data_IF_738349173261
#
_entry.id   IF_738349173261
#
_cell.length_a   1.000
_cell.length_b   1.000
_cell.length_c   1.000
_cell.angle_alpha   90.00
_cell.angle_beta   90.00
_cell.angle_gamma   90.00
#
_symmetry.space_group_name_H-M   'P 1'
#
loop_
_entity.id
_entity.type
_entity.pdbx_description
1 polymer ?
#
# COMPACT_ATOMS: atom_id res chain seq x y z
N UNK A 1 -7.05 28.33 22.42
CA UNK A 1 -6.47 26.77 22.68
C UNK A 1 -5.08 26.66 22.80
N UNK A 2 -4.81 25.70 24.14
CA UNK A 2 -3.96 25.40 24.67
C UNK A 2 -3.14 24.02 23.78
N UNK A 3 -1.96 24.39 23.90
CA UNK A 3 -1.05 22.96 23.18
C UNK A 3 -0.76 21.91 24.50
N UNK A 4 -1.45 20.44 24.55
CA UNK A 4 -0.41 19.86 25.31
C UNK A 4 0.78 19.07 25.38
N UNK A 5 1.63 19.07 25.84
CA UNK A 5 2.95 18.00 26.05
C UNK A 5 2.76 17.10 25.62
N UNK A 6 3.17 15.61 24.71
CA UNK A 6 2.98 14.55 24.83
C UNK A 6 4.08 13.98 24.87
N UNK A 7 4.42 12.59 25.34
CA UNK A 7 5.83 12.01 24.78
C UNK A 7 6.12 11.62 23.62
N UNK A 8 7.58 11.86 22.37
CA UNK A 8 7.64 11.17 21.64
C UNK A 8 7.08 9.87 20.94
N UNK A 9 6.23 9.82 20.25
CA UNK A 9 5.54 8.89 19.37
C UNK A 9 5.22 8.53 17.90
N UNK A 10 4.51 8.10 17.46
CA UNK A 10 4.50 7.61 15.84
C UNK A 10 3.20 8.01 15.76
N UNK A 11 3.22 9.26 15.23
CA UNK A 11 1.66 10.20 15.60
C UNK A 11 1.54 10.57 14.32
N UNK A 12 2.31 10.18 12.71
CA UNK A 12 1.83 10.52 11.55
C UNK A 12 0.81 9.80 11.06
N UNK A 13 -0.27 10.42 11.15
CA UNK A 13 -1.31 10.09 11.01
C UNK A 13 -2.46 11.09 9.84
N UNK A 14 -3.60 10.39 8.77
CA UNK A 14 -3.96 9.01 8.84
C UNK A 14 -2.55 8.27 7.43
N UNK A 15 -2.17 6.87 8.16
CA UNK A 15 -1.68 6.05 7.08
C UNK A 15 -1.94 5.68 6.11
N UNK A 16 -2.05 4.98 4.93
CA UNK A 16 -2.45 3.93 4.07
C UNK A 16 -2.03 2.70 4.80
N UNK A 17 -3.33 1.30 4.90
CA UNK A 17 -3.33 0.47 5.31
C UNK A 17 -3.36 -0.42 3.70
N UNK A 18 -2.41 -0.38 3.68
CA UNK A 18 -1.35 -1.88 2.43
C UNK A 18 -1.30 -3.54 2.83
N UNK A 19 -1.89 -4.01 2.11
CA UNK A 19 -1.30 -5.32 1.93
C UNK A 19 -0.23 -5.62 1.15
N UNK A 20 0.88 -6.00 2.02
CA UNK A 20 2.44 -6.39 1.01
C UNK A 20 2.63 -8.02 0.67
N UNK A 21 2.48 -8.28 -0.59
CA UNK A 21 2.53 -9.95 -0.53
C UNK A 21 4.17 -9.61 -1.07
N UNK A 22 4.81 -11.31 -0.75
CA UNK A 22 6.23 -11.76 -0.86
C UNK A 22 5.77 -13.01 -1.17
N UNK A 23 7.21 -13.60 -1.80
CA UNK A 23 7.64 -15.12 -1.52
C UNK A 23 7.83 -15.14 -3.64
N UNK A 24 8.86 -16.53 -3.88
CA UNK A 24 9.33 -16.23 -5.51
C UNK A 24 8.41 -17.72 -5.89
N UNK A 25 7.71 -17.93 -5.42
CA UNK A 25 6.71 -19.39 -5.82
C UNK A 25 5.31 -19.35 -5.01
N UNK A 26 4.30 -20.42 -5.29
CA UNK A 26 2.83 -20.23 -4.54
C UNK A 26 3.35 -20.63 -3.47
N UNK A 27 4.12 -21.78 -3.03
CA UNK A 27 4.14 -22.22 -2.01
C UNK A 27 4.94 -21.66 -0.28
N UNK A 28 5.63 -20.54 -1.15
CA UNK A 28 6.45 -19.47 -0.18
C UNK A 28 5.70 -18.25 -0.21
N UNK A 29 4.35 -17.99 -0.79
CA UNK A 29 3.36 -16.67 -1.05
C UNK A 29 3.09 -16.51 0.47
N UNK A 30 3.25 -15.36 0.54
CA UNK A 30 2.27 -14.54 1.73
C UNK A 30 2.13 -13.73 2.19
N UNK A 31 1.31 -13.03 3.02
CA UNK A 31 0.72 -11.46 2.97
C UNK A 31 1.30 -11.09 4.51
N UNK A 32 1.16 -9.86 4.51
CA UNK A 32 1.50 -9.18 5.82
C UNK A 32 0.69 -7.49 5.14
N UNK A 33 0.32 -6.73 6.94
CA UNK A 33 -0.54 -5.85 6.65
C UNK A 33 0.75 -4.80 6.73
N UNK A 34 0.91 -3.54 6.48
CA UNK A 34 2.11 -2.77 6.47
C UNK A 34 1.18 -1.20 6.56
N UNK A 35 1.60 -0.28 7.20
CA UNK A 35 1.13 0.93 7.22
C UNK A 35 2.13 1.70 7.32
N UNK A 36 3.73 1.25 8.00
CA UNK A 36 4.68 2.41 7.38
C UNK A 36 5.39 1.99 6.22
N UNK A 37 4.63 2.98 5.43
CA UNK A 37 5.49 3.04 4.23
C UNK A 37 4.94 4.12 3.36
N UNK A 38 5.41 4.52 2.19
CA UNK A 38 5.34 5.86 1.32
C UNK A 38 6.27 5.76 0.38
N UNK A 39 5.76 6.75 -0.48
CA UNK A 39 6.45 6.95 -1.65
C UNK A 39 8.08 7.85 -1.28
N UNK A 40 9.29 7.36 -1.90
CA UNK A 40 10.63 8.46 -1.53
C UNK A 40 11.22 8.95 -2.51
N UNK A 41 10.76 8.48 -3.85
CA UNK A 41 10.89 9.49 -4.95
C UNK A 41 10.38 9.43 -6.29
N UNK A 42 10.09 10.27 -6.97
CA UNK A 42 9.57 10.13 -8.37
C UNK A 42 10.34 10.23 -9.54
N UNK A 43 12.03 10.00 -9.41
CA UNK A 43 12.42 9.46 -10.53
C UNK A 43 14.07 9.57 -10.33
N UNK A 44 14.18 8.04 -9.79
CA UNK A 44 13.65 6.86 -10.29
C UNK A 44 12.36 6.79 -9.52
N UNK A 45 11.77 6.37 -9.57
CA UNK A 45 10.60 5.70 -8.34
C UNK A 45 10.74 4.98 -7.92
N UNK A 46 10.97 5.74 -6.52
CA UNK A 46 11.00 4.83 -4.96
C UNK A 46 10.20 4.85 -4.11
N UNK A 47 10.05 3.77 -3.32
CA UNK A 47 9.11 3.88 -2.35
C UNK A 47 9.70 2.83 -0.98
N UNK A 48 9.06 2.74 0.12
CA UNK A 48 9.55 1.99 1.23
C UNK A 48 8.54 1.36 1.90
N UNK A 49 8.90 0.05 2.65
CA UNK A 49 7.95 -0.52 3.64
C UNK A 49 8.95 -0.94 5.31
N UNK A 50 8.52 -0.61 6.37
CA UNK A 50 9.03 -0.90 7.29
C UNK A 50 8.53 -2.15 7.99
N UNK A 51 9.13 -3.03 7.55
CA UNK A 51 8.63 -4.04 8.72
C UNK A 51 9.92 -4.74 9.79
N UNK A 52 9.30 -5.54 10.78
CA UNK A 52 9.65 -5.71 12.22
C UNK A 52 10.41 -7.50 11.31
N UNK A 53 11.57 -7.40 12.07
CA UNK A 53 12.49 -8.67 12.10
C UNK A 53 11.73 -9.98 12.55
N UNK A 54 11.04 -9.74 13.84
CA UNK A 54 9.79 -10.77 14.05
C UNK A 54 8.68 -11.69 12.51
N UNK A 55 8.16 -10.75 12.21
CA UNK A 55 7.58 -10.86 11.18
C UNK A 55 7.61 -12.28 10.32
N UNK A 56 6.96 -12.74 10.29
CA UNK A 56 7.06 -14.21 9.30
C UNK A 56 8.05 -13.70 7.71
N UNK A 57 7.20 -13.14 7.10
CA UNK A 57 7.93 -12.17 5.78
C UNK A 57 8.74 -11.80 5.53
N UNK A 58 9.78 -11.46 6.71
CA UNK A 58 11.01 -11.13 7.23
C UNK A 58 12.01 -11.97 6.25
N UNK A 59 11.91 -12.56 6.80
CA UNK A 59 12.73 -13.90 6.08
C UNK A 59 13.10 -13.84 4.68
N UNK A 60 11.57 -13.80 4.40
CA UNK A 60 11.44 -14.07 2.73
C UNK A 60 11.60 -13.13 1.87
N UNK A 61 11.48 -11.51 2.58
CA UNK A 61 11.65 -9.81 2.02
C UNK A 61 13.32 -9.58 1.34
N UNK A 62 13.82 -10.33 2.53
CA UNK A 62 15.29 -10.30 2.75
C UNK A 62 15.87 -11.24 1.90
N UNK A 63 15.38 -12.63 1.87
CA UNK A 63 16.35 -13.38 0.84
C UNK A 63 15.71 -13.06 -0.89
N UNK A 64 14.58 -12.35 -0.87
CA UNK A 64 13.80 -12.64 -2.53
C UNK A 64 14.32 -10.99 -2.86
N UNK A 65 14.31 -10.07 -1.78
CA UNK A 65 14.25 -8.81 -2.65
C UNK A 65 13.50 -8.40 -3.34
N UNK A 66 11.76 -9.27 -3.72
CA UNK A 66 10.93 -8.92 -3.93
C UNK A 66 9.65 -8.52 -3.99
N UNK A 67 8.81 -7.74 -3.85
CA UNK A 67 7.69 -7.42 -2.93
C UNK A 67 6.71 -6.96 -3.67
N UNK A 68 5.28 -7.11 -3.09
CA UNK A 68 4.25 -5.76 -3.92
C UNK A 68 3.57 -5.50 -2.96
N UNK A 69 3.34 -4.15 -3.21
CA UNK A 69 2.32 -3.22 -2.20
C UNK A 69 1.16 -3.45 -2.98
N UNK A 70 0.05 -4.21 -2.56
CA UNK A 70 -1.25 -3.45 -2.63
C UNK A 70 -2.04 -2.98 -2.04
N UNK A 71 -2.79 -1.74 -2.78
CA UNK A 71 -4.01 -1.05 -1.57
C UNK A 71 -4.96 -1.48 -1.73
N UNK A 72 -5.40 -1.26 -0.62
CA UNK A 72 -6.94 -1.91 0.11
C UNK A 72 -8.10 -1.14 0.02
N UNK A 73 -8.75 -1.36 0.16
CA UNK A 73 -10.28 -1.06 0.12
C UNK A 73 -11.14 -1.41 1.16
N UNK A 74 -12.17 -0.82 1.47
CA UNK A 74 -13.45 -0.93 2.08
C UNK A 74 -13.60 -2.48 2.47
N UNK A 75 -13.65 -3.11 1.11
CA UNK A 75 -14.36 -4.48 1.22
C UNK A 75 -13.21 -5.55 2.00
N UNK A 76 -11.75 -5.16 1.51
CA UNK A 76 -10.90 -5.99 1.92
C UNK A 76 -10.44 -5.36 3.60
N UNK A 77 -11.55 -4.60 4.06
CA UNK A 77 -10.67 -3.97 5.43
C UNK A 77 -10.37 -5.32 6.23
N UNK A 78 -11.50 -5.94 6.19
CA UNK A 78 -11.38 -7.10 7.58
C UNK A 78 -10.01 -8.49 6.70
N UNK A 79 -9.94 -8.69 6.06
CA UNK A 79 -8.92 -9.20 5.16
C UNK A 79 -7.38 -8.83 5.89
N UNK A 80 -7.51 -7.43 5.37
CA UNK A 80 -6.74 -6.28 5.60
C UNK A 80 -6.21 -6.36 7.38
N UNK A 81 -6.81 -6.09 8.23
CA UNK A 81 -7.20 -6.20 9.36
C UNK A 81 -5.85 -7.44 9.88
N UNK A 82 -6.79 -8.66 9.82
CA UNK A 82 -6.29 -10.57 9.85
C UNK A 82 -5.05 -10.52 9.50
N UNK A 83 -4.65 -10.02 8.72
CA UNK A 83 -3.01 -10.23 7.74
C UNK A 83 -1.95 -9.18 8.74
N UNK A 84 -2.74 -8.46 8.87
CA UNK A 84 -1.56 -7.86 10.32
C UNK A 84 -1.64 -8.34 11.57
N UNK A 85 -2.25 -8.87 12.16
CA UNK A 85 -2.45 -9.91 13.51
C UNK A 85 -2.54 -11.18 13.15
N UNK A 86 -2.11 -11.69 12.71
CA UNK A 86 -1.87 -13.19 12.41
C UNK A 86 -0.94 -13.85 11.92
N UNK A 87 -0.02 -14.39 12.25
CA UNK A 87 1.05 -15.42 11.51
C UNK A 87 1.15 -15.65 10.46
N UNK A 88 1.98 -15.81 9.19
CA UNK A 88 2.09 -16.75 8.09
C UNK A 88 2.38 -17.92 8.39
N UNK A 89 3.36 -18.58 10.02
CA UNK A 89 3.77 -19.53 10.42
C UNK A 89 2.64 -20.44 10.95
N UNK A 90 1.61 -19.90 11.85
CA UNK A 90 0.59 -20.89 12.26
C UNK A 90 -0.76 -20.45 10.65
N UNK A 91 -0.55 -20.17 9.50
CA UNK A 91 -1.46 -19.95 9.12
C UNK A 91 -1.59 -20.01 7.88
N UNK A 92 -2.21 -20.59 6.40
CA UNK A 92 -2.23 -20.21 5.18
C UNK A 92 -3.36 -19.14 4.77
N UNK A 93 -2.72 -17.48 4.92
CA UNK A 93 -3.74 -16.61 4.98
C UNK A 93 -4.11 -16.26 3.66
N UNK A 94 -3.76 -16.63 2.47
CA UNK A 94 -4.76 -16.90 1.39
C UNK A 94 -5.85 -17.38 1.55
N UNK A 95 -5.83 -18.77 1.94
CA UNK A 95 -7.06 -19.74 2.02
C UNK A 95 -7.91 -18.71 3.54
N UNK A 96 -7.38 -18.32 4.77
CA UNK A 96 -8.02 -17.52 5.75
C UNK A 96 -8.61 -16.31 5.28
N UNK A 97 -8.30 -15.79 4.23
CA UNK A 97 -8.82 -14.40 3.98
C UNK A 97 -9.86 -14.21 2.75
N UNK A 98 -9.41 -15.58 1.66
CA UNK A 98 -9.84 -15.92 0.39
C UNK A 98 -9.41 -14.66 -0.55
N UNK A 99 -8.78 -14.50 -0.51
CA UNK A 99 -7.90 -13.20 -1.20
C UNK A 99 -6.72 -14.48 -2.45
N UNK A 100 -6.65 -13.83 -3.54
CA UNK A 100 -6.08 -14.35 -4.68
C UNK A 100 -5.32 -14.15 -5.16
N UNK A 101 -4.06 -14.95 -5.07
CA UNK A 101 -2.74 -14.15 -5.74
C UNK A 101 -2.52 -14.22 -7.22
N UNK A 102 -2.24 -13.76 -7.88
CA UNK A 102 -2.49 -12.87 -9.20
C UNK A 102 -0.60 -13.25 -9.31
N UNK A 103 -0.33 -14.19 -10.62
CA UNK A 103 1.42 -13.65 -11.03
C UNK A 103 1.48 -12.19 -11.98
N UNK A 104 2.50 -11.87 -12.06
CA UNK A 104 2.90 -10.53 -12.94
C UNK A 104 4.37 -10.35 -13.43
N UNK A 105 4.43 -9.64 -14.51
CA UNK A 105 5.86 -10.20 -15.07
C UNK A 105 7.03 -9.35 -14.39
N UNK A 106 6.89 -8.52 -13.25
CA UNK A 106 7.31 -7.63 -12.91
C UNK A 106 8.61 -8.24 -11.71
N UNK A 107 7.94 -9.01 -10.89
CA UNK A 107 8.50 -9.64 -9.84
C UNK A 107 8.10 -10.74 -9.92
N UNK A 108 8.31 -11.85 -9.25
CA UNK A 108 7.68 -13.22 -8.48
C UNK A 108 6.93 -12.70 -7.28
N UNK A 109 7.05 -12.21 -6.06
CA UNK A 109 6.07 -11.83 -5.56
C UNK A 109 4.40 -11.85 -6.10
N UNK A 110 3.54 -12.42 -5.45
CA UNK A 110 1.95 -11.82 -6.47
C UNK A 110 1.47 -10.94 -6.26
N UNK A 111 0.74 -10.19 -6.95
CA UNK A 111 -0.19 -9.74 -6.95
C UNK A 111 -1.58 -9.99 -6.03
N UNK A 112 -2.61 -8.95 -5.51
CA UNK A 112 -3.78 -9.52 -4.74
C UNK A 112 -4.68 -8.98 -5.84
N UNK A 113 -5.34 -10.02 -6.68
CA UNK A 113 -6.45 -9.72 -7.71
C UNK A 113 -7.34 -8.68 -7.23
N UNK A 114 -7.75 -8.59 -6.38
CA UNK A 114 -8.83 -7.79 -5.30
C UNK A 114 -8.60 -6.14 -4.95
N UNK A 115 -6.92 -6.17 -5.32
CA UNK A 115 -6.58 -5.09 -4.81
C UNK A 115 -6.55 -4.29 -6.28
N UNK A 116 -7.58 -2.75 -6.80
CA UNK A 116 -7.39 -1.77 -7.09
C UNK A 116 -5.95 -1.54 -7.73
N UNK A 117 -4.98 -1.78 -7.33
CA UNK A 117 -3.50 -1.24 -8.00
C UNK A 117 -2.40 -2.01 -6.73
N UNK A 118 -1.51 -2.70 -7.44
CA UNK A 118 -0.63 -3.21 -6.89
C UNK A 118 0.51 -2.45 -7.72
N UNK A 119 1.67 -2.36 -6.25
CA UNK A 119 2.79 -1.55 -7.16
C UNK A 119 4.25 -2.57 -6.91
N UNK A 120 4.64 -3.14 -8.27
CA UNK A 120 5.36 -4.17 -7.34
C UNK A 120 7.22 -3.42 -7.64
N UNK A 121 7.82 -4.06 -6.65
CA UNK A 121 8.97 -4.00 -5.78
C UNK A 121 10.52 -4.32 -6.21
N UNK A 122 11.71 -3.97 -6.11
CA UNK A 122 12.79 -4.37 -5.89
C UNK A 122 13.34 -3.85 -5.17
N UNK A 123 13.60 -4.27 -3.98
CA UNK A 123 15.32 -3.51 -3.01
C UNK A 123 15.93 -3.34 -3.21
N UNK A 124 16.38 -1.86 -3.04
CA UNK A 124 17.44 -1.41 -3.45
C UNK A 124 18.47 -1.01 -2.47
N UNK A 125 17.42 -1.42 -0.88
CA UNK A 125 18.63 -1.17 0.16
C UNK A 125 17.88 -1.36 1.37
N UNK A 126 18.33 -2.05 2.30
CA UNK A 126 17.79 -1.91 4.02
C UNK A 126 18.76 -1.19 4.80
N UNK A 127 17.84 -0.77 5.44
CA UNK A 127 18.29 0.13 6.46
C UNK A 127 17.53 -0.15 8.38
N UNK A 128 18.31 -0.38 8.94
CA UNK A 128 18.23 -0.82 9.98
C UNK A 128 18.18 0.07 11.16
N UNK A 129 16.54 0.33 11.73
CA UNK A 129 16.15 1.86 12.26
C UNK A 129 15.61 1.02 13.69
N UNK A 130 16.10 0.02 14.57
CA UNK A 130 16.01 -0.27 15.77
C UNK A 130 14.85 -1.28 15.55
N UNK A 131 13.17 -1.29 16.26
CA UNK A 131 12.81 -1.73 15.85
C UNK A 131 12.15 -2.58 14.56
N UNK A 132 12.75 -1.95 13.81
CA UNK A 132 11.64 -1.68 12.15
C UNK A 132 13.53 -1.67 11.20
N UNK A 133 13.22 -2.60 10.14
CA UNK A 133 13.97 -2.28 8.92
C UNK A 133 13.16 -1.74 7.93
N UNK A 134 13.98 -0.56 7.25
CA UNK A 134 13.28 -0.13 6.44
C UNK A 134 13.74 -0.20 4.83
N UNK A 135 12.89 -0.83 4.45
CA UNK A 135 13.38 -1.37 2.99
C UNK A 135 12.92 -0.39 1.90
N UNK A 136 13.64 0.18 1.82
CA UNK A 136 13.84 1.18 0.50
C UNK A 136 13.68 0.36 -1.05
N UNK A 137 12.98 0.68 -1.94
CA UNK A 137 12.85 0.00 -3.33
C UNK A 137 12.37 0.91 -4.35
N UNK A 138 12.85 0.14 -5.58
CA UNK A 138 12.83 0.63 -6.74
C UNK A 138 11.36 0.07 -7.44
N UNK A 139 10.22 1.04 -7.86
CA UNK A 139 9.05 0.59 -8.26
C UNK A 139 9.23 0.27 -9.94
N UNK A 140 9.31 -0.99 -9.81
CA UNK A 140 9.73 -1.72 -11.14
C UNK A 140 8.57 -2.14 -12.32
N UNK A 141 7.16 -1.89 -11.72
CA UNK A 141 5.61 -2.03 -12.21
C UNK A 141 4.74 -1.83 -11.44
N UNK A 142 3.43 -1.74 -12.08
CA UNK A 142 2.26 -1.26 -11.10
C UNK A 142 1.18 -1.55 -12.27
N UNK A 143 0.43 -2.21 -11.70
CA UNK A 143 -0.66 -3.15 -12.14
C UNK A 143 -2.24 -2.62 -11.59
N UNK A 144 -2.51 -1.89 -12.86
CA UNK A 144 -4.03 -1.00 -12.12
C UNK A 144 -5.54 -1.69 -12.57
N UNK A 145 -6.31 -2.02 -11.81
CA UNK A 145 -7.38 -2.68 -11.69
C UNK A 145 -8.66 -2.37 -13.01
N UNK A 146 -8.68 -2.74 -14.01
CA UNK A 146 -9.51 -2.09 -15.06
C UNK A 146 -10.82 -1.52 -14.77
N UNK A 147 -11.41 -1.84 -13.71
CA UNK A 147 -12.56 -1.64 -13.13
C UNK A 147 -12.51 -0.23 -13.20
N UNK A 148 -11.77 0.44 -12.57
CA UNK A 148 -11.39 1.65 -12.14
C UNK A 148 -10.78 2.58 -13.55
N UNK A 149 -10.59 2.20 -14.35
CA UNK A 149 -9.76 2.80 -15.42
C UNK A 149 -10.99 3.10 -16.29
N UNK A 150 -11.24 4.12 -16.94
CA UNK A 150 -12.41 5.06 -17.42
C UNK A 150 -12.02 4.56 -19.34
N UNK A 151 -12.44 4.10 -20.14
CA UNK A 151 -12.28 3.54 -21.18
C UNK A 151 -11.65 4.01 -22.41
N UNK A 152 -12.28 5.52 -22.06
CA UNK A 152 -12.05 6.39 -22.93
C UNK A 152 -11.16 7.58 -23.02
N UNK A 153 -11.12 8.04 -21.74
CA UNK A 153 -9.91 8.85 -21.37
C UNK A 153 -8.75 8.12 -20.82
N UNK A 154 -8.71 6.89 -20.44
CA UNK A 154 -7.53 5.92 -19.26
C UNK A 154 -7.84 6.43 -18.53
N UNK A 155 -8.07 7.31 -17.59
CA UNK A 155 -8.06 7.60 -16.50
C UNK A 155 -8.20 6.66 -15.31
N UNK A 156 -7.45 6.32 -14.96
CA UNK A 156 -7.37 5.57 -13.66
C UNK A 156 -7.92 6.68 -12.46
N UNK A 157 -9.37 5.86 -11.54
CA UNK A 157 -10.18 6.87 -10.66
C UNK A 157 -10.17 5.36 -9.38
N UNK A 158 -8.74 6.18 -8.38
CA UNK A 158 -8.63 5.19 -7.55
C UNK A 158 -9.72 5.63 -6.37
N UNK A 159 -10.71 6.91 -6.29
CA UNK A 159 -11.18 6.85 -5.30
C UNK A 159 -12.76 6.23 -5.67
N UNK A 160 -13.27 5.39 -6.94
CA UNK A 160 -14.21 4.46 -7.21
C UNK A 160 -13.52 3.28 -6.21
N UNK A 161 -12.31 2.87 -6.17
CA UNK A 161 -12.31 1.76 -5.38
C UNK A 161 -12.60 2.06 -3.94
N UNK A 162 -13.10 2.95 -3.57
CA UNK A 162 -13.03 3.39 -2.27
C UNK A 162 -11.96 3.19 -1.23
N UNK A 163 -10.43 3.28 -1.19
CA UNK A 163 -8.91 3.37 -0.46
C UNK A 163 -9.55 3.21 1.12
N UNK A 164 -8.97 2.58 1.63
CA UNK A 164 -8.88 2.64 3.37
C UNK A 164 -7.49 3.39 4.00
N UNK A 165 -8.14 3.97 4.95
CA UNK A 165 -6.47 4.62 5.80
C UNK A 165 -6.47 3.79 6.99
N UNK A 166 -5.35 3.97 7.56
CA UNK A 166 -5.13 3.66 9.06
C UNK A 166 -4.85 4.74 9.85
N UNK A 167 -5.59 5.14 11.12
CA UNK A 167 -5.50 6.49 11.81
C UNK A 167 -5.81 5.77 13.07
N UNK A 168 -4.61 5.77 14.17
CA UNK A 168 -4.37 5.72 15.22
C UNK A 168 -4.97 4.63 15.64
N UNK A 169 -4.86 2.92 15.33
CA UNK A 169 -5.57 1.94 15.94
C UNK A 169 -7.33 1.75 14.83
N UNK A 170 -7.07 2.25 13.95
CA UNK A 170 -8.66 2.10 13.17
C UNK A 170 -8.44 2.39 12.02
N UNK A 171 -9.33 2.22 11.13
CA UNK A 171 -9.64 1.64 9.47
C UNK A 171 -10.27 3.04 9.49
N UNK A 172 -10.04 3.48 8.46
CA UNK A 172 -11.42 4.91 7.98
C UNK A 172 -11.65 4.70 6.26
N UNK A 173 -13.01 4.79 6.00
CA UNK A 173 -12.83 5.26 4.85
C UNK A 173 -12.33 6.56 4.32
N UNK A 174 -12.24 6.91 3.22
CA UNK A 174 -11.62 8.54 2.51
C UNK A 174 -12.73 9.07 2.52
N UNK A 175 -12.94 10.47 2.67
CA UNK A 175 -14.10 11.29 2.77
C UNK A 175 -14.38 12.06 1.31
N UNK A 176 -15.04 12.69 1.27
CA UNK A 176 -15.21 13.59 -0.23
C UNK A 176 -14.48 14.13 -0.55
N UNK A 177 -13.96 14.03 -1.60
CA UNK A 177 -12.99 15.10 -2.88
C UNK A 177 -13.10 16.30 -1.97
N UNK A 178 -12.11 17.29 -1.84
CA UNK A 178 -12.02 18.83 -1.48
C UNK A 178 -11.95 19.39 -2.75
N UNK A 179 -10.69 18.68 -3.44
CA UNK A 179 -10.65 19.94 -4.74
C UNK A 179 -9.43 18.98 -5.38
N UNK A 180 -8.70 19.42 -6.65
CA UNK A 180 -7.87 18.86 -7.43
C UNK A 180 -6.26 19.50 -7.22
N UNK A 181 -5.08 18.56 -7.45
CA UNK A 181 -4.08 19.58 -7.22
C UNK A 181 -3.90 20.95 -8.27
N UNK A 182 -3.59 22.08 -7.63
CA UNK A 182 -3.53 22.85 -8.35
C UNK A 182 -4.78 23.69 -8.14
N UNK A 183 -5.69 23.40 -7.56
CA UNK A 183 -7.30 23.75 -7.81
C UNK A 183 -6.87 25.35 -6.60
N UNK A 184 -6.09 25.54 -5.90
CA UNK A 184 -5.73 26.56 -5.32
C UNK A 184 -5.24 27.94 -5.69
N UNK A 185 -4.60 28.30 -7.30
CA UNK A 185 -4.11 28.71 -7.86
C UNK A 185 -4.58 28.66 -8.94
N UNK A 186 -5.80 28.02 -9.34
CA UNK A 186 -6.86 28.00 -10.50
C UNK A 186 -7.35 29.66 -10.70
N UNK A 187 -6.78 30.24 -11.75
CA UNK A 187 -7.56 31.23 -12.52
C UNK A 187 -8.82 31.10 -12.87
N UNK A 188 -9.63 32.11 -11.83
CA UNK A 188 -11.46 32.02 -12.51
C UNK A 188 -11.30 32.48 -13.70
N UNK A 189 -12.15 31.33 -14.36
CA UNK A 189 -12.36 31.90 -15.98
C UNK A 189 -13.25 32.70 -16.05
N UNK A 190 -13.58 33.93 -16.14
CA UNK A 190 -14.31 35.10 -16.90
C UNK A 190 -14.88 34.61 -18.28
N UNK A 191 -16.21 34.05 -17.89
CA UNK A 191 -16.89 33.94 -19.14
C UNK A 191 -17.03 35.22 -19.52
N UNK A 192 -16.83 35.68 -20.15
CA UNK A 192 -17.41 36.45 -21.01
C UNK A 192 -18.65 36.70 -21.16
N UNK A 193 -19.40 37.41 -20.65
CA UNK A 193 -21.08 37.46 -21.03
C UNK A 193 -21.12 38.14 -22.73
N UNK A 194 -21.26 37.13 -23.45
CA UNK A 194 -21.92 37.59 -25.06
C UNK A 194 -23.69 38.23 -24.41
#
# INVERSE_FOLDING_TARGET
MAKQTWKPGTLIYPLPAVLVSVGDSPENYNILTVAWTGTICTNPPMCYISVRKERHSYETLRRTGEFVINLTTEQMARATDWCGVRSGRDHNKWEATGLTPMQNSHVAAPLIAEAPLSICCKVREVKELGSHDMFIADVVGVEADTRYIDPESGKFSLDKARPIVYSHGEYFALGEMIGHFGWSVKRKTTKRKR
#
